data_IF_601591709598
#
_entry.id   IF_601591709598
#
_cell.length_a   1.000
_cell.length_b   1.000
_cell.length_c   1.000
_cell.angle_alpha   90.00
_cell.angle_beta   90.00
_cell.angle_gamma   90.00
#
_symmetry.space_group_name_H-M   'P 1'
#
loop_
_entity.id
_entity.type
_entity.pdbx_description
1 polymer ?
#
# COMPACT_ATOMS: atom_id res chain seq x y z
N UNK A 1 -21.83 10.76 31.66
CA UNK A 1 -20.88 10.62 31.31
C UNK A 1 -20.93 9.52 31.59
N UNK A 2 -20.49 8.18 30.06
CA UNK A 2 -20.19 6.78 30.21
C UNK A 2 -19.22 6.52 30.60
N UNK A 3 -18.69 5.84 31.61
CA UNK A 3 -17.62 5.34 31.78
C UNK A 3 -17.45 4.32 31.23
N UNK A 4 -16.02 4.56 30.39
CA UNK A 4 -15.04 3.84 29.70
C UNK A 4 -14.47 2.46 30.03
N UNK A 5 -14.96 1.72 29.70
CA UNK A 5 -14.17 0.11 30.18
C UNK A 5 -13.55 -0.72 29.75
N UNK A 6 -12.80 -0.89 30.16
CA UNK A 6 -11.55 -1.98 29.15
C UNK A 6 -12.40 -2.74 28.15
N UNK A 7 -12.88 -3.80 28.46
CA UNK A 7 -13.92 -4.68 27.82
C UNK A 7 -15.17 -3.90 26.64
N UNK A 8 -15.03 -2.64 27.26
CA UNK A 8 -16.02 -1.69 25.82
C UNK A 8 -14.63 -1.20 24.63
N UNK A 9 -13.97 -0.91 25.19
CA UNK A 9 -12.79 -0.65 24.56
C UNK A 9 -12.24 -1.90 23.25
N UNK A 10 -11.61 -3.02 23.93
CA UNK A 10 -11.65 -4.17 23.56
C UNK A 10 -12.81 -4.45 22.24
N UNK A 11 -13.96 -4.24 22.75
CA UNK A 11 -15.10 -4.73 21.99
C UNK A 11 -15.47 -3.98 20.77
N UNK A 12 -14.78 -2.72 20.72
CA UNK A 12 -14.83 -1.46 19.23
C UNK A 12 -14.77 -2.43 18.15
N UNK A 13 -15.68 -1.86 16.82
CA UNK A 13 -15.77 -2.60 15.95
C UNK A 13 -14.95 -2.10 14.99
N UNK A 14 -14.39 -2.62 15.02
CA UNK A 14 -12.71 -1.81 13.60
C UNK A 14 -13.33 -1.37 12.74
N UNK A 15 -12.67 -0.07 12.56
CA UNK A 15 -13.09 1.03 11.24
C UNK A 15 -13.37 -0.05 9.91
N UNK A 16 -14.06 0.41 8.54
CA UNK A 16 -13.69 -0.51 7.75
C UNK A 16 -12.59 0.47 6.65
N UNK A 17 -11.93 -0.36 5.38
CA UNK A 17 -10.99 0.44 5.03
C UNK A 17 -11.74 1.25 4.05
N UNK A 18 -12.75 1.02 3.52
CA UNK A 18 -12.90 2.92 3.26
C UNK A 18 -13.55 3.79 3.96
N UNK A 19 -13.90 3.57 4.65
CA UNK A 19 -13.95 4.68 6.24
C UNK A 19 -12.92 4.74 6.62
N UNK A 20 -11.25 4.68 6.98
CA UNK A 20 -10.18 4.70 6.71
C UNK A 20 -9.42 5.28 5.84
N UNK A 21 -9.72 4.86 4.70
CA UNK A 21 -9.61 5.64 3.78
C UNK A 21 -10.02 7.63 3.53
N UNK A 22 -11.36 7.58 3.87
CA UNK A 22 -12.01 8.88 3.66
C UNK A 22 -10.98 9.69 4.59
N UNK A 23 -11.12 9.26 5.64
CA UNK A 23 -10.44 9.63 7.13
C UNK A 23 -8.91 10.48 6.85
N UNK A 24 -8.31 9.22 5.80
CA UNK A 24 -6.90 9.57 5.37
C UNK A 24 -7.04 11.07 4.54
N UNK A 25 -8.32 11.09 3.60
CA UNK A 25 -8.09 11.95 2.78
C UNK A 25 -8.32 13.38 3.37
N UNK A 26 -8.84 13.36 4.77
CA UNK A 26 -9.30 14.35 5.49
C UNK A 26 -7.90 14.64 6.34
N UNK A 27 -6.85 14.55 6.10
CA UNK A 27 -5.60 15.12 7.15
C UNK A 27 -5.45 15.80 6.46
N UNK A 28 -5.35 16.00 4.84
CA UNK A 28 -4.67 17.13 4.40
C UNK A 28 -5.37 18.39 4.93
N UNK A 29 -4.80 19.61 5.57
CA UNK A 29 -5.33 20.98 5.57
C UNK A 29 -4.12 22.06 4.71
N UNK A 30 -4.74 23.31 4.61
CA UNK A 30 -3.88 24.18 4.21
C UNK A 30 -3.33 25.63 5.20
N UNK A 31 -1.97 25.17 5.44
CA UNK A 31 -1.74 26.03 6.69
C UNK A 31 -2.22 27.93 5.94
N UNK A 32 -2.66 28.35 7.13
CA UNK A 32 -2.62 29.71 6.71
C UNK A 32 -1.69 30.93 7.15
N UNK A 33 -0.23 30.47 7.59
CA UNK A 33 0.64 31.16 7.69
C UNK A 33 1.97 31.01 7.33
N UNK A 34 1.98 30.08 6.36
CA UNK A 34 3.14 29.64 5.22
C UNK A 34 2.44 29.77 3.83
N UNK A 35 2.64 30.40 2.77
CA UNK A 35 2.99 29.90 1.25
C UNK A 35 3.52 29.08 1.22
N UNK A 36 2.74 28.27 0.28
CA UNK A 36 2.74 26.37 -0.21
C UNK A 36 4.14 27.07 -1.05
N UNK A 37 5.39 26.23 -0.69
CA UNK A 37 6.23 26.26 -1.74
C UNK A 37 5.71 24.66 -2.55
N UNK A 38 6.02 25.57 -3.72
CA UNK A 38 5.73 24.49 -4.85
C UNK A 38 7.32 23.76 -5.41
N UNK A 39 7.32 22.43 -4.63
CA UNK A 39 8.95 21.73 -4.55
C UNK A 39 8.84 21.67 -5.85
N UNK A 40 7.56 21.20 -7.26
CA UNK A 40 8.21 21.42 -8.78
C UNK A 40 7.19 21.90 -9.18
N UNK A 41 7.89 23.37 -9.98
CA UNK A 41 6.97 23.87 -10.35
C UNK A 41 6.35 23.16 -11.93
N UNK A 42 5.09 23.85 -11.99
CA UNK A 42 4.19 22.98 -13.18
C UNK A 42 3.07 23.91 -13.33
N UNK A 43 3.29 23.99 -14.82
CA UNK A 43 1.97 24.72 -15.60
C UNK A 43 0.54 24.17 -15.30
N UNK A 44 0.23 23.50 -14.44
CA UNK A 44 -0.90 22.70 -14.19
C UNK A 44 -1.22 22.98 -13.11
N UNK A 45 -2.58 23.11 -12.65
CA UNK A 45 -3.33 22.77 -11.62
C UNK A 45 -4.12 22.09 -11.25
N UNK A 46 -4.22 21.27 -10.19
CA UNK A 46 -5.63 20.26 -9.52
C UNK A 46 -6.56 21.03 -9.23
N UNK A 47 -7.68 21.34 -9.67
CA UNK A 47 -8.90 21.90 -9.12
C UNK A 47 -9.46 21.40 -8.01
N UNK A 48 -9.48 19.71 -8.23
CA UNK A 48 -9.90 19.20 -7.52
C UNK A 48 -9.08 18.09 -6.86
N UNK A 49 -8.99 17.77 -5.67
CA UNK A 49 -8.40 16.73 -4.85
C UNK A 49 -8.72 14.93 -6.17
N UNK A 50 -7.61 13.97 -6.82
CA UNK A 50 -8.36 13.22 -7.38
C UNK A 50 -8.63 12.28 -6.28
N UNK A 51 -9.47 11.54 -6.85
CA UNK A 51 -10.04 10.32 -6.08
C UNK A 51 -9.29 8.94 -6.36
N UNK A 52 -8.67 8.41 -5.31
CA UNK A 52 -7.70 7.47 -5.27
C UNK A 52 -8.69 6.03 -5.87
N UNK A 53 -8.20 5.62 -7.23
CA UNK A 53 -9.20 4.33 -7.34
C UNK A 53 -8.41 3.24 -6.51
N UNK A 54 -7.96 2.92 -5.87
CA UNK A 54 -7.17 1.80 -5.02
C UNK A 54 -7.47 2.52 -3.54
N UNK A 55 -8.47 2.17 -2.65
CA UNK A 55 -8.78 2.37 -1.28
C UNK A 55 -8.05 1.94 -0.57
N UNK A 56 -6.44 1.64 -0.52
CA UNK A 56 -5.65 0.81 -0.08
C UNK A 56 -5.19 1.64 1.34
N UNK A 57 -5.25 1.51 2.49
CA UNK A 57 -4.62 1.46 3.87
C UNK A 57 -3.23 0.88 4.07
N UNK A 58 -2.61 1.40 4.78
CA UNK A 58 -1.27 0.39 5.58
C UNK A 58 -1.64 -0.93 6.24
N UNK A 59 -2.75 -0.75 6.97
CA UNK A 59 -3.48 -2.10 7.97
C UNK A 59 -3.63 -2.91 6.74
N UNK A 60 -4.22 -2.67 5.28
CA UNK A 60 -5.00 -3.84 4.48
C UNK A 60 -3.55 -4.08 3.15
N UNK A 61 -2.44 -3.41 3.37
CA UNK A 61 -1.39 -3.16 2.04
C UNK A 61 -0.52 -4.09 2.83
N UNK A 62 -0.03 -4.04 4.14
CA UNK A 62 1.09 -4.39 4.41
C UNK A 62 0.42 -6.54 4.56
N UNK A 63 -0.32 -7.26 4.88
CA UNK A 63 -0.61 -8.59 5.14
C UNK A 63 -0.87 -8.84 3.71
N UNK A 64 -1.59 -8.20 2.56
CA UNK A 64 -1.49 -8.44 1.50
C UNK A 64 -0.30 -8.26 0.64
N UNK A 65 0.59 -7.51 0.77
CA UNK A 65 1.56 -7.86 0.14
C UNK A 65 2.88 -8.74 0.91
N UNK A 66 2.95 -9.20 2.60
CA UNK A 66 3.47 -10.25 2.90
C UNK A 66 3.04 -11.50 2.66
N UNK A 67 1.91 -11.31 2.20
CA UNK A 67 1.38 -13.11 1.73
C UNK A 67 1.66 -12.98 0.40
N UNK A 68 1.50 -12.21 -0.65
CA UNK A 68 2.30 -12.43 -2.05
C UNK A 68 3.48 -12.80 -1.83
N UNK A 69 4.85 -11.68 -1.27
CA UNK A 69 5.93 -12.28 -0.99
C UNK A 69 6.28 -13.36 -0.40
N UNK A 70 5.32 -13.95 0.51
CA UNK A 70 5.80 -15.42 1.03
C UNK A 70 5.57 -16.63 -0.19
N UNK A 71 4.26 -16.00 -0.66
CA UNK A 71 4.18 -17.59 -1.45
C UNK A 71 5.67 -16.95 -2.69
N UNK A 72 6.00 -16.30 -3.27
CA UNK A 72 7.02 -15.77 -4.10
C UNK A 72 8.08 -16.29 -3.94
N UNK A 73 8.43 -15.67 -2.73
CA UNK A 73 9.84 -16.40 -2.31
C UNK A 73 9.97 -17.98 -2.07
N UNK A 74 8.64 -18.62 -1.15
CA UNK A 74 8.09 -20.22 -0.86
C UNK A 74 8.62 -20.68 -2.56
N UNK A 75 8.15 -20.01 -3.57
CA UNK A 75 8.04 -20.72 -4.91
C UNK A 75 9.00 -20.66 -5.50
N UNK A 76 10.24 -19.73 -5.18
CA UNK A 76 11.31 -19.30 -5.80
C UNK A 76 12.71 -20.42 -4.80
N UNK A 77 12.33 -20.28 -3.68
CA UNK A 77 13.61 -21.36 -2.74
C UNK A 77 13.04 -22.78 -3.39
N UNK A 78 12.00 -23.53 -3.93
CA UNK A 78 11.38 -24.25 -4.29
C UNK A 78 12.25 -24.61 -5.46
N UNK A 79 12.00 -23.89 -6.42
CA UNK A 79 12.50 -23.71 -7.39
C UNK A 79 14.26 -23.63 -7.93
N UNK A 80 14.56 -23.54 -6.96
CA UNK A 80 16.04 -23.07 -6.83
C UNK A 80 16.67 -24.78 -6.37
N UNK A 81 16.08 -25.61 -5.41
CA UNK A 81 16.20 -26.54 -5.26
C UNK A 81 15.68 -27.77 -6.31
N UNK A 82 14.84 -27.70 -6.99
CA UNK A 82 14.44 -28.01 -8.07
C UNK A 82 15.52 -28.27 -9.49
N UNK A 83 16.23 -27.15 -8.96
CA UNK A 83 17.86 -27.23 -10.76
C UNK A 83 16.56 -26.35 -11.41
N UNK A 84 15.37 -25.83 -11.19
CA UNK A 84 14.19 -25.53 -12.45
C UNK A 84 15.46 -24.69 -13.32
N UNK A 85 16.22 -23.78 -12.74
CA UNK A 85 16.81 -23.12 -13.90
C UNK A 85 17.72 -23.36 -14.68
N UNK A 86 17.97 -25.11 -14.85
CA UNK A 86 18.90 -25.85 -15.41
C UNK A 86 18.22 -25.58 -16.79
N UNK A 87 16.36 -26.58 -16.91
CA UNK A 87 15.26 -26.67 -17.91
C UNK A 87 14.86 -24.87 -18.99
N UNK A 88 15.35 -24.13 -18.45
CA UNK A 88 15.06 -22.96 -19.26
C UNK A 88 16.18 -22.97 -20.60
N UNK A 89 15.72 -22.48 -21.49
CA UNK A 89 15.68 -22.22 -22.82
C UNK A 89 16.71 -20.96 -22.42
N UNK A 90 18.08 -21.31 -23.38
CA UNK A 90 19.21 -20.38 -23.33
C UNK A 90 18.56 -19.02 -23.71
N UNK A 91 18.16 -19.18 -25.11
CA UNK A 91 17.29 -17.84 -25.84
C UNK A 91 16.80 -16.97 -24.68
N UNK A 92 15.74 -17.43 -23.76
CA UNK A 92 14.64 -16.65 -22.70
C UNK A 92 15.69 -16.33 -20.99
N UNK A 93 16.50 -16.99 -20.96
CA UNK A 93 17.48 -16.83 -20.06
C UNK A 93 18.53 -15.48 -20.37
N UNK A 94 18.94 -15.18 -21.76
CA UNK A 94 19.44 -13.79 -22.21
C UNK A 94 18.28 -13.05 -22.13
N UNK A 95 16.82 -13.22 -22.19
CA UNK A 95 15.81 -12.03 -22.48
C UNK A 95 15.55 -11.62 -21.22
N UNK A 96 16.16 -12.61 -20.13
CA UNK A 96 16.18 -11.96 -18.16
C UNK A 96 16.87 -11.08 -18.04
N UNK A 97 17.65 -11.05 -18.81
CA UNK A 97 19.08 -10.33 -18.21
C UNK A 97 18.93 -8.62 -18.76
N UNK A 98 18.28 -8.43 -19.91
CA UNK A 98 17.76 -6.90 -20.20
C UNK A 98 16.92 -6.09 -18.98
#
# INVERSE_FOLDING_TARGET
MSSLTLNKITSQRGISVGEATKKISDLGWNPTYVQEAMTFPTDYKIAKAPRDPMKQVLRSYFPMQEEKDNRVYGALDAALRGDMFRNVEPRWVEWMKL
#
